data_IF_306021169371
#
_entry.id   IF_306021169371
#
_cell.length_a   1.000
_cell.length_b   1.000
_cell.length_c   1.000
_cell.angle_alpha   90.00
_cell.angle_beta   90.00
_cell.angle_gamma   90.00
#
_symmetry.space_group_name_H-M   'P 1'
#
loop_
_entity.id
_entity.type
_entity.pdbx_description
1 polymer ?
#
# COMPACT_ATOMS: atom_id res chain seq x y z
N UNK A 1 -43.62 22.98 -78.62
CA UNK A 1 -42.74 23.61 -78.18
C UNK A 1 -43.00 24.06 -76.91
N UNK A 2 -42.23 23.52 -75.78
CA UNK A 2 -42.32 23.42 -74.49
C UNK A 2 -40.75 24.16 -74.22
N UNK A 3 -40.84 25.61 -73.54
CA UNK A 3 -40.11 26.33 -73.24
C UNK A 3 -39.08 26.02 -71.59
N UNK A 4 -37.90 25.95 -71.81
CA UNK A 4 -37.21 25.09 -70.24
C UNK A 4 -37.13 26.94 -69.28
N UNK A 5 -37.48 26.54 -68.16
CA UNK A 5 -36.30 27.18 -67.37
C UNK A 5 -35.69 26.06 -65.87
N UNK A 6 -34.84 26.49 -65.67
CA UNK A 6 -34.07 26.12 -64.68
C UNK A 6 -34.27 26.84 -63.14
N UNK A 7 -34.54 25.36 -62.08
CA UNK A 7 -34.51 26.75 -60.91
C UNK A 7 -33.00 25.79 -59.82
N UNK A 8 -31.71 26.55 -59.84
CA UNK A 8 -30.51 26.00 -58.65
C UNK A 8 -31.59 26.16 -57.37
N UNK A 9 -30.93 25.43 -56.42
CA UNK A 9 -31.68 25.31 -54.84
C UNK A 9 -31.41 26.41 -53.80
N UNK A 10 -31.64 26.44 -52.83
CA UNK A 10 -30.96 27.06 -51.51
C UNK A 10 -31.10 25.72 -50.16
N UNK A 11 -29.89 25.76 -49.64
CA UNK A 11 -29.53 24.93 -48.14
C UNK A 11 -30.55 25.99 -46.89
N UNK A 12 -31.27 25.59 -46.14
CA UNK A 12 -31.79 26.05 -45.02
C UNK A 12 -31.64 25.42 -43.73
N UNK A 13 -30.93 26.08 -42.79
CA UNK A 13 -30.02 25.22 -41.49
C UNK A 13 -31.48 25.50 -40.39
N UNK A 14 -31.45 24.19 -39.34
CA UNK A 14 -32.42 23.98 -38.60
C UNK A 14 -31.36 24.29 -37.39
N UNK A 15 -32.23 25.62 -36.62
CA UNK A 15 -32.14 25.09 -34.94
C UNK A 15 -32.81 26.33 -34.54
N UNK A 16 -33.62 26.55 -33.10
CA UNK A 16 -33.96 27.04 -32.60
C UNK A 16 -35.20 26.44 -31.70
N UNK A 17 -35.72 25.60 -31.02
CA UNK A 17 -36.71 25.62 -29.47
C UNK A 17 -36.05 25.64 -28.52
N UNK A 18 -35.54 26.49 -27.74
CA UNK A 18 -35.06 26.15 -26.18
C UNK A 18 -35.87 26.19 -25.42
N UNK A 19 -35.80 25.01 -24.68
CA UNK A 19 -36.47 24.41 -23.67
C UNK A 19 -36.64 25.17 -22.66
N UNK A 20 -37.14 26.23 -21.75
CA UNK A 20 -36.61 27.14 -20.51
C UNK A 20 -37.39 25.91 -19.08
N UNK A 21 -35.70 26.05 -18.65
CA UNK A 21 -35.84 25.32 -17.68
C UNK A 21 -35.98 26.05 -16.40
N UNK A 22 -37.14 25.73 -15.70
CA UNK A 22 -37.92 26.24 -14.74
C UNK A 22 -37.50 25.44 -12.96
N UNK A 23 -37.43 26.61 -12.30
CA UNK A 23 -37.37 26.50 -10.67
C UNK A 23 -35.93 26.03 -10.23
N UNK A 24 -35.34 26.99 -9.66
CA UNK A 24 -33.59 27.68 -9.33
C UNK A 24 -33.61 27.42 -7.84
N UNK A 25 -34.61 26.48 -6.91
CA UNK A 25 -34.65 26.40 -5.80
C UNK A 25 -34.29 24.37 -5.50
N UNK A 26 -33.67 23.46 -6.07
CA UNK A 26 -33.65 21.98 -5.77
C UNK A 26 -31.99 21.97 -5.74
N UNK A 27 -30.80 22.67 -6.33
CA UNK A 27 -29.93 22.05 -6.39
C UNK A 27 -28.79 22.73 -5.47
N UNK A 28 -29.19 23.89 -4.22
CA UNK A 28 -28.86 24.65 -3.02
C UNK A 28 -29.13 23.12 -1.89
N UNK A 29 -29.80 22.66 -2.01
CA UNK A 29 -30.08 21.59 -0.89
C UNK A 29 -29.72 20.28 -0.98
N UNK A 30 -29.21 19.85 -2.30
CA UNK A 30 -28.36 18.56 -2.54
C UNK A 30 -27.32 18.86 -2.25
N UNK A 31 -26.92 20.36 -2.73
CA UNK A 31 -25.32 20.51 -2.35
C UNK A 31 -24.86 20.54 -0.40
N UNK A 32 -26.21 20.98 0.28
CA UNK A 32 -25.70 21.12 1.74
C UNK A 32 -25.84 19.55 2.17
N UNK A 33 -26.39 19.06 1.50
CA UNK A 33 -26.33 17.42 2.35
C UNK A 33 -25.64 16.90 2.33
N UNK A 34 -24.52 17.06 0.97
CA UNK A 34 -23.48 15.95 0.70
C UNK A 34 -22.23 16.70 1.34
N UNK A 35 -22.23 17.76 1.67
CA UNK A 35 -21.30 18.79 2.62
C UNK A 35 -21.39 18.32 3.82
N UNK A 36 -22.35 17.84 4.47
CA UNK A 36 -22.64 17.51 5.91
C UNK A 36 -22.47 16.21 6.75
N UNK A 37 -22.30 15.01 5.17
CA UNK A 37 -22.16 13.43 4.68
C UNK A 37 -20.58 13.23 5.05
N UNK A 38 -20.04 14.10 4.78
CA UNK A 38 -17.94 14.41 4.64
C UNK A 38 -17.34 14.32 6.07
N UNK A 39 -18.32 14.31 6.94
CA UNK A 39 -17.50 14.43 8.83
C UNK A 39 -17.30 13.40 8.93
N UNK A 40 -18.21 12.87 9.23
CA UNK A 40 -17.79 10.91 9.90
C UNK A 40 -16.47 10.35 9.59
N UNK A 41 -15.28 10.74 8.00
CA UNK A 41 -14.23 9.75 8.67
C UNK A 41 -13.61 9.82 9.99
N UNK A 42 -14.10 8.77 10.78
CA UNK A 42 -13.15 8.71 12.26
C UNK A 42 -11.82 8.62 11.86
N UNK A 43 -11.44 9.63 12.53
CA UNK A 43 -10.15 9.61 12.97
C UNK A 43 -9.20 8.57 13.34
N UNK A 44 -8.91 7.50 13.18
CA UNK A 44 -8.37 6.16 13.88
C UNK A 44 -7.27 7.11 14.70
N UNK A 45 -7.21 7.17 16.00
CA UNK A 45 -6.30 7.73 17.18
C UNK A 45 -5.06 6.62 17.14
N UNK A 46 -3.98 7.01 16.25
CA UNK A 46 -2.64 6.19 15.96
C UNK A 46 -2.51 6.32 17.92
N UNK A 47 -2.60 5.02 18.40
CA UNK A 47 -2.34 5.40 19.58
C UNK A 47 -0.69 5.33 19.63
N UNK A 48 -0.26 6.27 20.50
CA UNK A 48 0.77 6.96 21.08
C UNK A 48 1.62 5.66 21.93
N UNK A 49 2.40 4.87 21.34
CA UNK A 49 3.49 4.72 21.58
C UNK A 49 4.53 5.34 22.71
N UNK A 50 5.43 4.92 23.22
CA UNK A 50 6.51 5.77 24.01
C UNK A 50 7.14 6.63 23.04
N UNK A 51 7.56 6.97 23.37
CA UNK A 51 8.60 7.87 22.80
C UNK A 51 10.05 7.28 21.61
N UNK A 52 10.40 6.81 22.81
CA UNK A 52 11.50 5.63 22.01
C UNK A 52 10.68 4.27 21.20
N UNK A 53 9.85 4.01 21.21
CA UNK A 53 9.46 2.95 20.20
C UNK A 53 9.25 3.62 19.30
N UNK A 54 8.45 4.84 19.21
CA UNK A 54 8.07 5.41 18.17
C UNK A 54 9.45 6.17 17.09
N UNK A 55 10.34 6.29 17.78
CA UNK A 55 11.64 6.86 17.08
C UNK A 55 12.66 5.41 16.55
N UNK A 56 12.50 3.89 17.29
CA UNK A 56 12.40 3.26 16.50
C UNK A 56 11.95 2.53 15.29
N UNK A 57 10.90 2.88 15.19
CA UNK A 57 9.49 2.66 14.43
C UNK A 57 10.45 3.32 13.16
N UNK A 58 10.32 4.85 13.44
CA UNK A 58 10.87 5.89 12.48
C UNK A 58 11.75 5.13 11.90
N UNK A 59 13.05 4.79 13.01
CA UNK A 59 14.50 4.16 12.09
C UNK A 59 14.53 3.40 11.37
N UNK A 60 13.08 2.03 11.74
CA UNK A 60 13.30 0.91 11.25
C UNK A 60 12.39 0.88 10.24
N UNK A 61 11.54 2.27 9.06
CA UNK A 61 11.27 2.48 8.38
C UNK A 61 12.05 3.02 7.49
N UNK A 62 13.16 4.03 7.85
CA UNK A 62 14.15 5.01 7.12
C UNK A 62 15.20 3.84 6.78
N UNK A 63 15.76 2.99 7.84
CA UNK A 63 16.81 1.60 6.90
C UNK A 63 16.25 0.82 6.16
N UNK A 64 14.85 0.73 5.95
CA UNK A 64 14.24 -0.54 5.31
C UNK A 64 13.83 0.16 3.63
N UNK A 65 13.80 1.04 4.00
CA UNK A 65 13.21 1.85 2.99
C UNK A 65 13.52 1.64 1.14
N UNK A 66 14.77 1.38 0.98
CA UNK A 66 15.89 0.82 0.17
C UNK A 66 15.32 -0.30 -0.68
N UNK A 67 14.63 -1.18 0.22
CA UNK A 67 14.25 -2.56 0.24
C UNK A 67 13.04 -2.26 -0.61
N UNK A 68 12.37 -1.64 -0.63
CA UNK A 68 11.24 -1.31 -1.81
C UNK A 68 11.47 -1.63 -3.42
N UNK A 69 13.43 -1.57 -3.46
CA UNK A 69 13.70 -1.93 -4.37
C UNK A 69 14.30 -3.19 -4.43
N UNK A 70 13.84 -4.30 -4.85
CA UNK A 70 14.16 -6.02 -4.59
C UNK A 70 15.57 -6.54 -4.80
N UNK A 71 16.19 -4.93 -5.50
CA UNK A 71 17.63 -5.58 -6.03
C UNK A 71 18.52 -5.16 -4.99
N UNK A 72 18.03 -3.85 -4.45
CA UNK A 72 19.02 -3.76 -2.78
C UNK A 72 18.92 -4.96 -1.55
N UNK A 73 18.01 -5.46 -1.68
CA UNK A 73 18.07 -6.45 -0.75
C UNK A 73 18.89 -7.44 -1.08
N UNK A 74 18.75 -7.63 -2.44
CA UNK A 74 19.84 -8.39 -2.92
C UNK A 74 21.16 -8.26 -2.76
N UNK A 75 21.97 -6.74 -2.95
CA UNK A 75 22.75 -6.52 -3.00
C UNK A 75 23.17 -6.83 -1.45
N UNK A 76 22.48 -6.18 -0.38
CA UNK A 76 22.83 -6.63 0.82
C UNK A 76 22.59 -7.99 1.56
N UNK A 77 22.52 -8.99 0.45
CA UNK A 77 22.54 -10.60 1.59
C UNK A 77 21.85 -11.47 1.54
N UNK A 78 20.07 -11.12 1.26
CA UNK A 78 18.65 -11.48 1.37
C UNK A 78 18.88 -12.47 0.17
N UNK A 79 18.24 -13.37 0.80
CA UNK A 79 18.28 -14.50 -0.50
C UNK A 79 16.92 -15.13 -0.06
N UNK A 80 15.85 -15.63 -1.17
CA UNK A 80 14.60 -16.03 -1.20
C UNK A 80 14.59 -17.44 -0.22
N UNK A 81 14.19 -17.22 0.80
CA UNK A 81 14.29 -18.66 2.28
C UNK A 81 13.36 -19.56 1.68
N UNK A 82 12.42 -19.68 0.58
CA UNK A 82 11.46 -20.67 0.54
C UNK A 82 10.69 -19.96 -0.74
N UNK A 83 10.17 -20.73 -1.84
CA UNK A 83 9.22 -20.73 -3.08
C UNK A 83 7.80 -20.37 -1.92
N UNK A 84 7.24 -19.39 -3.00
CA UNK A 84 6.02 -18.53 -2.34
C UNK A 84 5.17 -19.04 -1.64
N UNK A 85 4.83 -19.22 -0.29
CA UNK A 85 4.39 -19.66 0.36
C UNK A 85 2.56 -19.20 0.28
N UNK A 86 1.92 -19.88 -0.28
CA UNK A 86 -0.01 -19.50 -0.45
C UNK A 86 -0.19 -18.70 0.81
N UNK A 87 -0.56 -17.37 0.41
CA UNK A 87 -1.06 -16.72 1.67
C UNK A 87 -0.13 -15.78 2.61
N UNK A 88 1.22 -16.12 2.46
CA UNK A 88 2.27 -15.81 2.91
C UNK A 88 3.00 -14.83 2.26
N UNK A 89 3.49 -14.74 0.40
CA UNK A 89 3.76 -14.62 -0.08
C UNK A 89 5.33 -14.82 -0.14
N UNK A 90 6.52 -14.07 -0.41
CA UNK A 90 7.64 -14.14 -0.53
C UNK A 90 8.80 -13.98 0.60
N UNK A 91 9.41 -14.32 1.47
CA UNK A 91 10.32 -14.28 2.54
C UNK A 91 11.58 -14.40 1.86
N UNK A 92 12.48 -13.12 2.11
CA UNK A 92 14.02 -12.82 1.52
C UNK A 92 14.73 -12.84 2.76
N UNK A 93 15.61 -13.48 2.96
CA UNK A 93 16.49 -13.65 4.83
C UNK A 93 17.57 -13.09 4.34
N UNK A 94 18.31 -12.49 5.53
CA UNK A 94 19.60 -12.65 5.41
C UNK A 94 19.89 -13.68 6.83
N UNK A 95 20.97 -14.45 6.41
CA UNK A 95 21.22 -15.62 7.16
C UNK A 95 22.73 -15.04 8.15
N UNK A 96 23.52 -13.86 7.81
CA UNK A 96 24.30 -13.59 8.89
C UNK A 96 23.16 -12.92 10.02
N UNK A 97 22.22 -11.94 9.48
CA UNK A 97 21.08 -11.33 10.75
C UNK A 97 20.54 -12.22 11.29
N UNK A 98 20.14 -13.30 10.41
CA UNK A 98 19.48 -14.34 11.42
C UNK A 98 20.02 -15.15 12.81
N UNK A 99 21.33 -15.35 12.24
CA UNK A 99 22.56 -16.05 13.01
C UNK A 99 22.86 -15.59 13.61
N UNK A 100 23.15 -14.40 14.08
CA UNK A 100 23.61 -12.82 14.95
C UNK A 100 22.68 -13.06 16.27
N UNK A 101 23.17 -13.45 17.34
CA UNK A 101 22.56 -13.14 18.64
C UNK A 101 22.12 -11.43 18.93
N UNK A 102 20.90 -11.38 18.92
CA UNK A 102 20.30 -10.38 19.33
C UNK A 102 19.76 -9.28 18.27
N UNK A 103 18.67 -8.56 17.87
CA UNK A 103 17.78 -7.98 17.38
C UNK A 103 18.38 -6.56 17.08
N UNK A 104 18.58 -6.20 15.62
CA UNK A 104 18.92 -4.88 15.32
C UNK A 104 17.42 -3.92 14.49
N UNK A 105 16.82 -3.46 15.14
CA UNK A 105 15.79 -2.55 14.62
C UNK A 105 16.01 -2.14 12.75
N UNK A 106 17.64 -1.68 12.77
CA UNK A 106 18.03 -1.20 11.72
C UNK A 106 18.00 -2.27 10.48
N UNK A 107 18.24 -3.71 10.84
CA UNK A 107 18.53 -5.08 10.45
C UNK A 107 17.98 -5.97 9.96
N UNK A 108 16.33 -6.11 9.61
CA UNK A 108 15.76 -7.21 9.78
C UNK A 108 16.39 -8.71 9.37
N UNK A 109 15.98 -9.25 10.06
CA UNK A 109 16.58 -10.50 9.42
C UNK A 109 15.49 -11.16 8.58
N UNK A 110 14.52 -10.67 7.83
CA UNK A 110 13.00 -11.13 6.67
C UNK A 110 13.04 -10.01 6.32
N UNK A 111 12.58 -10.03 5.11
CA UNK A 111 11.71 -8.89 3.98
C UNK A 111 10.53 -9.61 3.15
N UNK A 112 9.74 -9.28 4.02
CA UNK A 112 8.29 -9.59 3.65
C UNK A 112 7.68 -9.22 2.13
N UNK A 113 8.02 -9.72 0.68
CA UNK A 113 7.39 -8.93 -0.46
C UNK A 113 5.95 -10.00 -0.69
N UNK A 114 4.81 -9.15 -1.05
CA UNK A 114 3.85 -9.79 -1.53
C UNK A 114 3.67 -9.14 -3.54
N UNK A 115 3.22 -9.99 -3.87
CA UNK A 115 3.25 -10.26 -5.27
C UNK A 115 2.27 -9.20 -6.38
N UNK A 116 2.31 -8.05 -6.80
CA UNK A 116 1.33 -7.22 -7.07
C UNK A 116 0.61 -8.13 -8.54
N UNK A 117 -0.22 -7.42 -8.99
CA UNK A 117 -1.25 -7.79 -10.62
C UNK A 117 -0.50 -7.60 -11.13
N UNK A 118 0.82 -7.37 -11.54
CA UNK A 118 1.87 -6.81 -12.50
C UNK A 118 2.97 -7.20 -12.19
N UNK A 119 3.38 -8.66 -11.59
CA UNK A 119 4.14 -9.68 -11.53
C UNK A 119 5.74 -8.97 -10.90
N UNK A 120 5.08 -7.44 -10.30
CA UNK A 120 6.15 -6.84 -8.90
C UNK A 120 6.00 -6.71 -7.77
N UNK A 121 7.11 -7.22 -7.31
CA UNK A 121 7.16 -7.30 -5.70
C UNK A 121 7.05 -6.48 -5.07
N UNK A 122 5.94 -6.10 -3.99
CA UNK A 122 6.06 -4.59 -2.99
C UNK A 122 6.35 -5.43 -1.75
N UNK A 123 7.42 -4.56 -1.31
CA UNK A 123 8.14 -4.79 0.47
C UNK A 123 6.39 -4.49 1.45
N UNK A 124 5.94 -5.57 1.85
CA UNK A 124 4.59 -5.12 2.84
C UNK A 124 5.44 -5.60 4.19
N UNK A 125 6.29 -5.91 4.58
CA UNK A 125 6.91 -5.79 6.00
C UNK A 125 8.20 -6.54 6.24
N UNK A 126 8.58 -6.78 7.59
CA UNK A 126 10.35 -6.72 7.97
C UNK A 126 9.69 -7.59 9.02
N UNK A 127 10.27 -8.63 9.44
CA UNK A 127 10.23 -9.75 10.19
C UNK A 127 11.22 -9.93 10.97
N UNK A 128 11.31 -10.00 12.27
CA UNK A 128 12.03 -10.38 13.19
C UNK A 128 12.60 -11.60 14.10
N UNK A 129 12.75 -12.77 13.52
CA UNK A 129 12.92 -13.80 13.95
C UNK A 129 14.21 -14.42 14.89
N UNK A 130 13.89 -15.20 15.91
CA UNK A 130 14.73 -15.67 16.98
C UNK A 130 14.59 -17.07 16.62
N UNK A 131 15.79 -17.77 17.07
CA UNK A 131 15.75 -19.16 17.27
C UNK A 131 15.21 -19.55 18.43
N UNK A 132 15.46 -20.85 18.29
CA UNK A 132 14.67 -21.32 20.27
C UNK A 132 15.99 -21.45 20.77
N UNK A 133 16.85 -20.90 20.93
CA UNK A 133 17.95 -20.48 21.56
C UNK A 133 17.92 -19.33 22.18
N UNK A 134 17.08 -18.28 21.71
CA UNK A 134 17.64 -16.64 22.38
C UNK A 134 16.47 -16.42 22.98
N UNK A 135 14.94 -17.03 23.14
CA UNK A 135 14.02 -16.96 23.50
C UNK A 135 14.55 -16.95 25.35
N UNK A 136 14.38 -15.85 26.41
CA UNK A 136 14.52 -16.52 27.55
C UNK A 136 14.06 -17.39 28.74
N UNK A 137 12.44 -17.36 27.98
CA UNK A 137 12.55 -18.88 28.69
C UNK A 137 12.20 -20.02 28.18
N UNK A 138 13.15 -20.35 27.14
CA UNK A 138 13.65 -21.71 26.22
C UNK A 138 15.04 -21.45 27.09
N UNK A 139 15.67 -20.96 26.97
CA UNK A 139 17.19 -20.20 27.38
C UNK A 139 17.31 -21.00 28.99
N UNK A 140 16.12 -20.97 30.15
CA UNK A 140 15.77 -21.57 31.44
C UNK A 140 15.66 -22.99 31.47
N UNK A 141 15.18 -23.00 30.06
CA UNK A 141 14.28 -24.55 30.01
C UNK A 141 15.66 -25.38 29.33
N UNK A 142 16.25 -25.30 28.39
CA UNK A 142 17.88 -25.49 28.37
C UNK A 142 18.85 -25.95 29.10
N UNK A 143 18.80 -25.02 30.12
CA UNK A 143 19.86 -24.68 31.37
C UNK A 143 19.33 -25.80 32.03
N UNK A 144 17.90 -25.40 32.44
CA UNK A 144 17.36 -27.08 32.90
C UNK A 144 17.40 -28.42 33.31
N UNK A 145 17.80 -28.20 31.90
CA UNK A 145 17.78 -29.94 31.30
C UNK A 145 19.21 -30.14 31.03
N UNK A 146 20.17 -29.23 31.09
CA UNK A 146 22.10 -29.28 31.46
C UNK A 146 22.36 -30.22 32.53
N UNK A 147 21.65 -29.98 33.76
CA UNK A 147 21.88 -29.98 35.08
C UNK A 147 20.83 -30.89 35.41
#
# INVERSE_FOLDING_TARGET
>A
MPRFFHRRGTIGFQAGRSRAMGSSKSWITVMLAILLLAASMGTAAAGSFGSDVNKMLAETKAATAKYHQIERALDDGYELGSPCVENMGYHYINMEYAMTPGHDHTKPEVLFYEEMKNGKLNLVAVEFVAFGGDRPDQQLAIQKNRN
#
